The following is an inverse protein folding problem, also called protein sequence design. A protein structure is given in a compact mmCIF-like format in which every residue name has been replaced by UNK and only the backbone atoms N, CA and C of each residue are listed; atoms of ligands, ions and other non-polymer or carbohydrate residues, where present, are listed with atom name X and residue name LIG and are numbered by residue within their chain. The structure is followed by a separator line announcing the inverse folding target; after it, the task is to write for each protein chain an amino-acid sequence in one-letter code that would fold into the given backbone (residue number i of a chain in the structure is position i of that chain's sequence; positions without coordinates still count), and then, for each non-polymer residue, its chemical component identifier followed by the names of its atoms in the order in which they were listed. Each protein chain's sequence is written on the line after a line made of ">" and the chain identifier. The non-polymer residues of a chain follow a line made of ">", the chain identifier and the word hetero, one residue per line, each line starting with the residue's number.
data_IF_591856883812
#
_entry.id   IF_591856883812
#
_cell.length_a   1.000
_cell.length_b   1.000
_cell.length_c   1.000
_cell.angle_alpha   90.00
_cell.angle_beta   90.00
_cell.angle_gamma   90.00
#
_symmetry.space_group_name_H-M   'P 1'
#
loop_
_entity.id
_entity.type
_entity.pdbx_description
1 polymer ?
#
# COMPACT_ATOMS: atom_id res chain seq x y z
N UNK A 1 -43.72 -12.22 -5.45
CA UNK A 1 -43.61 -11.13 -6.44
C UNK A 1 -44.14 -9.74 -5.39
N UNK A 2 -43.21 -9.01 -4.63
CA UNK A 2 -43.73 -7.82 -4.70
C UNK A 2 -44.20 -6.99 -6.15
N UNK A 3 -45.36 -7.15 -6.37
CA UNK A 3 -45.62 -6.18 -7.41
C UNK A 3 -46.39 -4.98 -7.33
N UNK A 4 -45.77 -4.09 -7.97
CA UNK A 4 -46.05 -2.69 -7.90
C UNK A 4 -47.60 -2.34 -7.67
N UNK A 5 -48.09 -1.38 -7.03
CA UNK A 5 -48.60 -0.75 -7.13
C UNK A 5 -50.63 -1.46 -6.22
N UNK A 6 -50.29 -2.39 -6.02
CA UNK A 6 -51.19 -3.10 -5.30
C UNK A 6 -51.70 -2.59 -3.91
N UNK A 7 -53.10 -1.99 -3.84
CA UNK A 7 -53.86 -1.44 -2.34
C UNK A 7 -55.20 -1.95 -2.50
N UNK A 8 -55.57 -1.24 -1.52
CA UNK A 8 -56.94 -1.68 -0.82
C UNK A 8 -58.28 -2.06 -2.04
N UNK A 9 -58.01 -1.23 -3.31
CA UNK A 9 -58.64 -0.92 -4.28
C UNK A 9 -58.08 -1.86 -5.73
N UNK A 10 -57.01 -2.27 -5.47
CA UNK A 10 -56.19 -1.96 -6.64
C UNK A 10 -55.25 -4.38 -6.48
N UNK A 11 -55.45 -4.44 -7.78
CA UNK A 11 -55.17 -5.98 -7.62
C UNK A 11 -54.27 -5.72 -8.64
N UNK A 12 -53.01 -6.80 -8.57
CA UNK A 12 -52.27 -6.82 -9.83
C UNK A 12 -51.83 -8.04 -10.61
N UNK A 13 -51.87 -8.63 -11.53
CA UNK A 13 -51.77 -9.88 -12.39
C UNK A 13 -50.64 -9.83 -12.80
N UNK A 14 -49.58 -10.58 -12.95
CA UNK A 14 -48.45 -10.60 -13.77
C UNK A 14 -48.25 -11.49 -14.89
N UNK A 15 -47.86 -11.32 -15.75
CA UNK A 15 -48.14 -12.76 -16.64
C UNK A 15 -46.31 -13.23 -17.45
N UNK A 16 -45.84 -14.00 -17.09
CA UNK A 16 -44.73 -14.95 -17.05
C UNK A 16 -44.37 -15.66 -18.41
N UNK A 17 -43.55 -16.56 -18.61
CA UNK A 17 -42.87 -16.83 -19.86
C UNK A 17 -43.71 -18.67 -19.22
N UNK A 18 -43.98 -18.47 -18.31
CA UNK A 18 -44.44 -20.01 -17.58
C UNK A 18 -46.06 -20.03 -16.85
N UNK A 19 -46.69 -19.24 -17.09
CA UNK A 19 -48.16 -18.50 -16.16
C UNK A 19 -47.86 -17.18 -15.59
N UNK A 20 -49.00 -17.01 -14.80
CA UNK A 20 -49.61 -15.68 -14.60
C UNK A 20 -49.61 -15.57 -12.79
N UNK A 21 -49.64 -15.09 -12.34
CA UNK A 21 -49.51 -14.59 -11.20
C UNK A 21 -50.36 -13.18 -10.56
N UNK A 22 -51.53 -13.19 -9.65
CA UNK A 22 -52.07 -12.07 -9.57
C UNK A 22 -52.08 -11.88 -7.54
N UNK A 23 -51.92 -10.68 -7.36
CA UNK A 23 -51.58 -9.96 -5.97
C UNK A 23 -53.03 -9.04 -5.47
N UNK A 24 -53.44 -9.43 -4.48
CA UNK A 24 -54.72 -9.02 -4.22
C UNK A 24 -54.52 -7.92 -3.03
N UNK A 25 -53.53 -7.89 -2.16
CA UNK A 25 -53.40 -6.81 -1.34
C UNK A 25 -51.50 -7.54 -0.87
N UNK A 26 -51.15 -6.64 -0.25
CA UNK A 26 -49.61 -5.95 0.58
C UNK A 26 -48.77 -8.15 0.79
N UNK A 27 -50.41 -8.51 1.34
CA UNK A 27 -49.95 -10.52 1.93
C UNK A 27 -50.61 -11.42 1.01
N UNK A 28 -51.33 -11.09 0.16
CA UNK A 28 -52.28 -12.13 -0.17
C UNK A 28 -51.85 -12.03 -1.86
N UNK A 29 -51.85 -12.77 -2.61
CA UNK A 29 -51.37 -13.46 -4.03
C UNK A 29 -51.34 -14.88 -4.04
N UNK A 30 -52.51 -15.27 -5.34
CA UNK A 30 -51.73 -17.00 -6.24
C UNK A 30 -51.68 -16.66 -7.54
N UNK A 31 -51.26 -18.30 -7.81
CA UNK A 31 -51.10 -18.26 -8.89
C UNK A 31 -52.50 -18.41 -9.74
N UNK A 32 -52.29 -17.74 -11.00
CA UNK A 32 -53.65 -18.32 -12.09
C UNK A 32 -53.21 -18.74 -13.63
N UNK A 33 -54.45 -19.09 -14.48
CA UNK A 33 -53.93 -19.72 -15.28
C UNK A 33 -53.72 -18.58 -16.74
N UNK A 34 -53.36 -18.49 -17.23
CA UNK A 34 -52.54 -17.60 -18.53
C UNK A 34 -53.98 -17.46 -19.27
N UNK A 35 -54.68 -16.34 -19.63
CA UNK A 35 -55.36 -16.13 -20.87
C UNK A 35 -55.96 -14.53 -20.85
N UNK A 36 -55.29 -14.53 -22.29
CA UNK A 36 -55.25 -12.97 -22.83
C UNK A 36 -56.99 -12.39 -22.88
N UNK A 37 -58.23 -13.11 -23.70
CA UNK A 37 -59.34 -13.13 -24.29
C UNK A 37 -59.87 -12.40 -22.97
N UNK A 38 -60.04 -13.42 -21.75
CA UNK A 38 -61.41 -13.34 -20.60
C UNK A 38 -60.08 -13.30 -19.27
N UNK A 39 -60.45 -12.64 -18.42
CA UNK A 39 -59.68 -13.31 -17.06
C UNK A 39 -59.95 -14.80 -16.37
N UNK A 40 -58.96 -15.20 -16.04
CA UNK A 40 -58.86 -16.41 -15.53
C UNK A 40 -60.02 -16.85 -14.54
N UNK A 41 -60.51 -17.10 -14.44
CA UNK A 41 -61.65 -18.18 -13.54
C UNK A 41 -61.37 -17.66 -11.95
N UNK A 42 -59.51 -17.97 -11.57
CA UNK A 42 -59.22 -17.74 -10.51
C UNK A 42 -59.62 -16.70 -10.18
N UNK A 43 -58.77 -15.60 -10.72
CA UNK A 43 -59.27 -13.97 -10.25
C UNK A 43 -60.49 -13.46 -10.47
N UNK A 44 -61.29 -13.78 -11.45
CA UNK A 44 -62.37 -13.67 -11.36
C UNK A 44 -63.01 -14.16 -10.38
N UNK A 45 -62.91 -15.23 -9.91
CA UNK A 45 -63.41 -15.71 -8.48
C UNK A 45 -63.20 -15.14 -7.53
N UNK A 46 -62.07 -14.68 -7.50
CA UNK A 46 -61.32 -13.79 -6.01
C UNK A 46 -61.82 -12.53 -5.84
N UNK A 47 -61.69 -11.72 -7.12
CA UNK A 47 -62.28 -10.16 -7.01
C UNK A 47 -63.74 -10.34 -6.89
N UNK A 48 -64.73 -11.72 -7.04
CA UNK A 48 -66.15 -11.33 -6.46
C UNK A 48 -65.93 -11.85 -4.81
N UNK A 49 -65.74 -12.59 -4.36
CA UNK A 49 -65.51 -13.10 -3.08
C UNK A 49 -64.97 -11.83 -2.52
N UNK A 50 -63.89 -10.79 -2.82
CA UNK A 50 -63.85 -9.26 -2.11
C UNK A 50 -64.98 -8.29 -2.33
N UNK A 51 -65.55 -8.55 -3.34
CA UNK A 51 -66.70 -7.57 -3.70
C UNK A 51 -67.89 -8.23 -2.54
N UNK A 52 -68.07 -9.61 -2.20
CA UNK A 52 -69.01 -9.90 -1.67
C UNK A 52 -68.56 -9.75 0.05
N UNK A 53 -67.53 -9.81 0.27
CA UNK A 53 -67.19 -9.23 1.65
C UNK A 53 -66.59 -7.59 1.43
N UNK A 54 -67.25 -6.60 0.90
CA UNK A 54 -67.43 -5.86 1.10
C UNK A 54 -66.41 -4.57 0.63
N UNK A 55 -65.45 -5.42 -0.06
CA UNK A 55 -64.23 -4.37 -0.99
C UNK A 55 -64.38 -4.74 -2.32
N UNK A 56 -64.34 -3.19 -2.60
CA UNK A 56 -64.31 -3.09 -3.84
C UNK A 56 -63.31 -2.93 -4.47
N UNK A 57 -62.96 -3.55 -5.33
CA UNK A 57 -61.59 -3.72 -6.38
C UNK A 57 -62.19 -2.46 -7.54
N UNK A 58 -61.64 -1.51 -7.72
CA UNK A 58 -62.09 -0.59 -8.76
C UNK A 58 -60.77 -0.44 -9.57
N UNK A 59 -59.70 -1.13 -9.39
CA UNK A 59 -58.33 -1.49 -10.40
C UNK A 59 -57.89 -2.28 -10.54
N UNK A 60 -57.11 -2.86 -12.42
CA UNK A 60 -56.95 -4.08 -12.12
C UNK A 60 -55.63 -3.53 -13.04
N UNK A 61 -54.57 -3.98 -12.36
CA UNK A 61 -52.96 -3.80 -13.15
C UNK A 61 -52.53 -5.17 -13.69
N UNK A 62 -52.82 -5.25 -15.49
CA UNK A 62 -52.36 -6.37 -15.69
C UNK A 62 -50.22 -6.03 -16.49
N UNK A 63 -49.65 -6.84 -15.90
CA UNK A 63 -48.37 -6.34 -16.28
C UNK A 63 -47.66 -7.79 -17.03
N UNK A 64 -46.79 -7.10 -17.91
CA UNK A 64 -46.78 -7.78 -19.36
C UNK A 64 -47.47 -8.70 -19.87
N UNK A 65 -49.05 -8.73 -20.23
CA UNK A 65 -50.20 -8.88 -20.68
C UNK A 65 -49.13 -9.78 -21.76
N UNK A 66 -50.13 -10.78 -22.36
CA UNK A 66 -49.58 -12.16 -23.26
C UNK A 66 -50.13 -11.49 -24.85
N UNK A 67 -49.46 -11.59 -25.89
CA UNK A 67 -50.23 -11.54 -27.01
C UNK A 67 -51.56 -11.45 -27.52
N UNK A 68 -52.16 -10.50 -27.71
CA UNK A 68 -53.65 -10.42 -28.00
C UNK A 68 -54.42 -10.16 -26.73
N UNK A 69 -54.02 -9.96 -25.89
CA UNK A 69 -54.74 -8.87 -24.51
C UNK A 69 -55.75 -8.14 -25.08
N UNK A 70 -56.86 -8.36 -24.28
CA UNK A 70 -58.37 -7.76 -24.59
C UNK A 70 -58.58 -7.08 -23.20
N UNK A 71 -58.15 -5.83 -23.28
CA UNK A 71 -58.41 -4.98 -22.52
C UNK A 71 -60.41 -4.59 -21.88
N UNK A 72 -60.88 -4.46 -22.81
CA UNK A 72 -62.27 -4.53 -23.20
C UNK A 72 -63.17 -5.29 -22.46
N UNK A 73 -63.01 -6.35 -22.57
CA UNK A 73 -63.16 -8.39 -22.33
C UNK A 73 -63.20 -7.86 -20.94
N UNK A 74 -61.54 -7.62 -20.61
CA UNK A 74 -61.69 -7.96 -18.93
C UNK A 74 -62.13 -6.74 -18.30
N UNK A 75 -62.37 -5.48 -18.63
CA UNK A 75 -62.99 -4.41 -17.84
C UNK A 75 -64.35 -4.76 -17.60
N UNK A 76 -64.96 -5.43 -18.80
CA UNK A 76 -66.03 -5.78 -18.70
C UNK A 76 -66.94 -6.97 -17.59
N UNK A 77 -65.72 -8.21 -17.19
CA UNK A 77 -66.02 -9.19 -16.52
C UNK A 77 -65.61 -8.91 -15.33
N UNK A 78 -64.62 -7.81 -14.82
CA UNK A 78 -64.07 -7.84 -13.45
C UNK A 78 -65.01 -6.33 -13.03
N UNK A 79 -65.85 -5.73 -13.77
CA UNK A 79 -66.29 -4.28 -13.24
C UNK A 79 -65.52 -3.19 -12.79
N UNK A 80 -63.88 -3.28 -13.11
CA UNK A 80 -62.72 -3.03 -12.82
C UNK A 80 -62.16 -1.99 -13.76
N UNK A 81 -61.59 -0.94 -13.39
CA UNK A 81 -60.35 -0.12 -14.63
C UNK A 81 -59.36 -0.96 -14.87
N UNK A 82 -59.03 -2.01 -16.26
CA UNK A 82 -58.06 -2.23 -16.72
C UNK A 82 -56.51 -1.15 -16.84
N UNK A 83 -55.54 -1.48 -16.34
CA UNK A 83 -54.44 -0.96 -16.31
C UNK A 83 -53.30 -1.37 -16.52
N UNK A 84 -52.82 -1.21 -17.99
CA UNK A 84 -52.05 -1.94 -18.65
C UNK A 84 -50.36 -1.29 -18.54
N UNK A 85 -49.44 -2.64 -18.02
CA UNK A 85 -47.90 -2.17 -17.87
C UNK A 85 -47.37 -3.04 -18.90
N UNK A 86 -46.24 -3.05 -19.67
CA UNK A 86 -46.27 -3.39 -20.86
C UNK A 86 -44.92 -4.55 -20.39
N UNK A 87 -44.28 -4.27 -18.77
CA UNK A 87 -43.24 -4.33 -17.90
C UNK A 87 -43.48 -5.07 -16.95
N UNK A 88 -42.70 -6.22 -16.33
CA UNK A 88 -43.09 -6.36 -14.78
C UNK A 88 -42.65 -5.70 -14.07
N UNK A 89 -43.36 -4.58 -13.31
CA UNK A 89 -42.97 -3.69 -12.33
C UNK A 89 -43.10 -4.12 -11.13
N UNK A 90 -41.58 -4.58 -10.33
CA UNK A 90 -41.68 -5.14 -9.26
C UNK A 90 -41.64 -3.57 -7.79
N UNK A 91 -42.16 -4.14 -6.68
CA UNK A 91 -41.99 -2.78 -5.96
C UNK A 91 -40.09 -2.73 -5.13
N UNK A 92 -39.86 -1.46 -5.41
CA UNK A 92 -38.92 -0.81 -5.09
C UNK A 92 -38.35 -1.21 -3.75
N UNK A 93 -38.81 -1.65 -2.39
CA UNK A 93 -39.20 -1.66 -1.41
C UNK A 93 -39.85 -2.70 -0.67
N UNK A 94 -39.17 -3.61 -1.53
CA UNK A 94 -40.18 -5.09 -0.96
C UNK A 94 -40.23 -5.50 -0.01
N UNK A 95 -41.14 -5.58 1.16
CA UNK A 95 -41.17 -5.94 2.25
C UNK A 95 -40.16 -6.90 2.86
N UNK A 96 -39.98 -8.13 1.51
CA UNK A 96 -39.21 -8.87 2.43
C UNK A 96 -38.15 -8.73 0.79
N UNK A 97 -36.78 -8.49 1.35
CA UNK A 97 -35.29 -8.87 0.22
C UNK A 97 -35.10 -10.64 -0.05
N UNK A 98 -35.77 -11.14 -1.21
CA UNK A 98 -35.38 -12.38 -1.19
C UNK A 98 -33.72 -12.50 -1.73
N UNK A 99 -33.13 -11.41 -2.26
CA UNK A 99 -31.78 -11.63 -3.22
C UNK A 99 -31.02 -11.47 -1.49
N UNK A 100 -31.06 -12.66 -0.99
CA UNK A 100 -30.24 -12.71 -0.07
C UNK A 100 -29.17 -14.16 -0.04
N UNK A 101 -28.05 -13.97 0.73
CA UNK A 101 -27.18 -15.00 0.67
C UNK A 101 -26.30 -15.15 -0.64
N UNK A 102 -26.81 -16.47 -0.95
CA UNK A 102 -26.07 -16.79 -2.65
C UNK A 102 -26.49 -16.05 -3.58
N UNK A 103 -28.20 -15.73 -2.93
CA UNK A 103 -28.72 -14.58 -4.70
C UNK A 103 -28.18 -13.20 -4.10
N UNK A 104 -27.47 -12.69 -2.99
CA UNK A 104 -27.60 -11.07 -2.98
C UNK A 104 -26.77 -10.46 -3.99
N UNK A 105 -27.01 -9.33 -4.49
CA UNK A 105 -26.66 -8.72 -5.60
C UNK A 105 -25.17 -8.52 -5.43
N UNK A 106 -24.05 -9.17 -5.77
CA UNK A 106 -22.68 -8.76 -5.71
C UNK A 106 -22.44 -7.43 -6.53
N UNK A 107 -21.43 -6.46 -5.41
CA UNK A 107 -21.58 -5.10 -5.70
C UNK A 107 -20.63 -5.20 -6.76
N UNK A 108 -21.02 -3.96 -7.77
CA UNK A 108 -20.50 -3.94 -9.24
C UNK A 108 -18.61 -4.06 -9.17
N UNK A 109 -18.24 -3.12 -8.14
CA UNK A 109 -16.78 -2.77 -7.58
C UNK A 109 -15.97 -4.55 -8.09
N UNK A 110 -16.79 -5.42 -7.58
CA UNK A 110 -16.03 -6.71 -7.06
C UNK A 110 -15.61 -7.20 -8.89
N UNK A 111 -17.02 -6.91 -9.60
CA UNK A 111 -16.70 -7.54 -10.84
C UNK A 111 -15.60 -6.31 -11.69
N UNK A 112 -15.50 -5.39 -11.40
CA UNK A 112 -14.63 -4.28 -11.91
C UNK A 112 -13.25 -4.88 -11.71
N UNK A 113 -13.32 -5.57 -10.09
CA UNK A 113 -11.46 -5.61 -9.79
C UNK A 113 -11.00 -6.97 -10.28
N UNK A 114 -12.29 -8.17 -10.97
CA UNK A 114 -11.68 -9.20 -11.65
C UNK A 114 -10.72 -9.47 -12.39
N UNK A 115 -10.75 -8.85 -13.69
CA UNK A 115 -9.48 -8.47 -14.34
C UNK A 115 -8.21 -8.09 -14.20
N UNK A 116 -8.06 -7.54 -12.94
CA UNK A 116 -6.77 -7.34 -12.12
C UNK A 116 -6.81 -8.14 -11.10
N UNK A 117 -6.89 -9.46 -10.79
CA UNK A 117 -6.39 -10.88 -9.99
C UNK A 117 -5.21 -11.53 -10.57
N UNK A 118 -5.19 -11.39 -11.74
CA UNK A 118 -3.93 -12.16 -12.27
C UNK A 118 -2.90 -11.22 -12.20
N UNK A 119 -2.71 -9.65 -11.74
CA UNK A 119 -1.81 -8.89 -11.89
C UNK A 119 -1.30 -8.82 -10.00
N UNK A 120 -2.68 -8.79 -9.46
CA UNK A 120 -2.34 -8.66 -7.83
C UNK A 120 -1.93 -9.96 -7.28
N UNK A 121 -2.16 -11.51 -8.43
CA UNK A 121 -1.01 -12.74 -7.90
C UNK A 121 0.08 -12.11 -8.48
N UNK A 122 0.52 -12.02 -9.14
CA UNK A 122 2.18 -11.90 -9.78
C UNK A 122 2.79 -10.68 -8.95
N UNK A 123 1.86 -9.67 -8.67
CA UNK A 123 2.61 -8.88 -7.55
C UNK A 123 2.88 -9.48 -6.51
N UNK A 124 2.07 -10.03 -5.85
CA UNK A 124 2.30 -10.42 -4.25
C UNK A 124 3.38 -11.82 -4.41
N UNK A 125 3.39 -12.53 -5.43
CA UNK A 125 4.35 -13.68 -5.29
C UNK A 125 6.09 -13.06 -5.57
N UNK A 126 5.70 -11.81 -6.34
CA UNK A 126 7.16 -11.05 -6.80
C UNK A 126 7.68 -10.25 -5.25
N UNK A 127 6.52 -10.02 -4.81
CA UNK A 127 6.82 -9.26 -3.22
C UNK A 127 7.38 -10.39 -2.37
N UNK A 128 6.49 -11.59 -2.34
CA UNK A 128 6.93 -12.81 -1.48
C UNK A 128 8.56 -12.71 -1.73
N UNK A 129 8.57 -12.89 -3.31
CA UNK A 129 10.23 -13.63 -3.44
C UNK A 129 11.22 -12.91 -3.30
N UNK A 130 11.21 -11.09 -3.55
CA UNK A 130 11.65 -9.95 -2.96
C UNK A 130 11.60 -9.98 -1.14
N UNK A 131 11.15 -9.96 -0.50
CA UNK A 131 10.94 -10.46 0.69
C UNK A 131 11.88 -11.82 1.90
N UNK A 132 11.66 -12.61 0.71
CA UNK A 132 12.60 -14.21 0.82
C UNK A 132 14.29 -13.90 0.55
N UNK A 133 14.22 -12.90 -0.70
CA UNK A 133 16.20 -12.47 -0.76
C UNK A 133 16.47 -11.62 0.16
N UNK A 134 15.45 -10.70 0.61
CA UNK A 134 15.77 -9.74 1.46
C UNK A 134 16.52 -10.43 2.96
N UNK A 135 15.63 -11.80 3.44
CA UNK A 135 15.45 -12.04 4.64
C UNK A 135 16.81 -13.17 4.60
N UNK A 136 17.18 -13.86 3.55
CA UNK A 136 17.88 -14.95 3.18
C UNK A 136 19.17 -13.84 3.30
N UNK A 137 19.80 -12.88 2.62
CA UNK A 137 20.96 -12.08 2.75
C UNK A 137 21.04 -11.33 4.14
N UNK A 138 20.11 -11.13 4.80
CA UNK A 138 20.82 -10.48 5.87
C UNK A 138 20.53 -11.43 6.97
N UNK A 139 19.91 -12.88 7.06
CA UNK A 139 20.60 -13.71 7.79
C UNK A 139 21.57 -14.65 7.71
N UNK A 140 22.60 -14.82 6.50
CA UNK A 140 23.31 -15.12 6.01
C UNK A 140 24.37 -14.01 6.77
N UNK A 141 23.99 -12.64 6.02
CA UNK A 141 25.18 -11.87 6.78
C UNK A 141 24.79 -12.26 8.37
N UNK A 142 23.89 -11.84 9.25
CA UNK A 142 23.74 -12.11 10.63
C UNK A 142 24.94 -13.74 10.92
N UNK A 143 24.77 -15.03 10.56
CA UNK A 143 25.43 -15.80 10.51
C UNK A 143 26.88 -15.53 10.42
N UNK A 144 27.29 -15.02 9.41
CA UNK A 144 28.91 -14.89 9.00
C UNK A 144 29.47 -14.03 10.00
N UNK A 145 28.98 -12.77 11.00
CA UNK A 145 28.63 -11.55 11.79
C UNK A 145 29.29 -12.70 13.26
N UNK A 146 28.53 -13.15 13.19
CA UNK A 146 28.41 -14.19 14.62
C UNK A 146 29.56 -15.68 14.51
N UNK A 147 30.26 -16.20 12.98
CA UNK A 147 30.68 -17.09 12.96
C UNK A 147 32.47 -16.54 13.51
N UNK A 148 32.45 -14.95 12.69
CA UNK A 148 33.64 -14.45 12.69
C UNK A 148 34.07 -13.47 14.28
N UNK A 149 32.38 -13.32 14.92
CA UNK A 149 32.65 -13.19 16.56
C UNK A 149 33.02 -14.05 17.38
N UNK A 150 32.69 -15.14 17.15
CA UNK A 150 32.76 -16.47 18.17
C UNK A 150 34.59 -17.23 17.80
N UNK A 151 35.17 -16.66 16.51
CA UNK A 151 36.46 -16.80 16.18
C UNK A 151 37.31 -16.13 17.15
N UNK A 152 36.86 -14.35 17.24
CA UNK A 152 37.27 -13.43 17.73
C UNK A 152 37.16 -13.87 19.45
N UNK A 153 36.21 -14.18 20.08
CA UNK A 153 35.98 -14.79 21.55
C UNK A 153 37.17 -15.98 21.46
N UNK A 154 37.66 -16.69 20.60
CA UNK A 154 38.00 -18.25 21.33
C UNK A 154 39.58 -17.96 21.23
N UNK A 155 39.89 -17.02 20.22
CA UNK A 155 41.23 -16.19 20.33
C UNK A 155 41.85 -15.33 21.49
N UNK A 156 40.67 -14.45 21.69
CA UNK A 156 40.84 -13.63 23.28
C UNK A 156 40.58 -14.60 24.44
N UNK A 157 39.68 -15.38 24.18
CA UNK A 157 40.23 -16.32 25.72
C UNK A 157 41.01 -17.00 26.06
N UNK A 158 41.93 -17.45 25.00
CA UNK A 158 43.15 -18.22 25.21
C UNK A 158 44.19 -17.15 25.09
N UNK A 159 44.12 -16.11 24.74
CA UNK A 159 45.09 -15.09 25.11
C UNK A 159 45.11 -14.16 26.32
N UNK A 160 43.89 -13.99 26.72
CA UNK A 160 43.49 -13.26 28.08
C UNK A 160 42.54 -13.65 28.59
N UNK A 161 43.01 -15.18 29.96
CA UNK A 161 41.85 -16.21 30.58
C UNK A 161 41.46 -15.05 31.86
N UNK A 162 41.51 -14.00 32.04
CA UNK A 162 41.45 -13.39 33.44
C UNK A 162 40.29 -11.82 32.99
N UNK A 163 40.14 -12.05 32.12
CA UNK A 163 39.11 -10.83 31.61
C UNK A 163 38.01 -11.26 31.15
N UNK A 164 36.73 -10.76 31.38
CA UNK A 164 35.26 -10.93 31.43
C UNK A 164 35.15 -10.55 29.70
N UNK A 165 34.17 -11.36 28.84
CA UNK A 165 34.10 -10.77 27.50
C UNK A 165 33.49 -9.59 26.95
N UNK A 166 33.98 -8.11 26.94
CA UNK A 166 32.84 -7.20 26.81
C UNK A 166 32.58 -7.42 25.23
N UNK A 167 31.19 -7.24 24.93
CA UNK A 167 30.14 -6.54 24.17
C UNK A 167 30.52 -6.22 22.53
N UNK A 168 31.67 -6.17 22.55
CA UNK A 168 32.49 -5.48 21.19
C UNK A 168 34.13 -5.97 21.29
N UNK A 169 34.39 -6.86 20.66
CA UNK A 169 35.78 -7.10 20.76
C UNK A 169 36.58 -6.54 20.07
N UNK A 170 36.26 -5.58 18.96
CA UNK A 170 37.01 -5.43 17.56
C UNK A 170 36.94 -3.89 18.21
N UNK A 171 36.47 -2.88 19.03
CA UNK A 171 36.47 -1.83 19.83
C UNK A 171 37.53 -1.71 21.18
N UNK A 172 37.73 -2.97 21.83
CA UNK A 172 38.73 -3.01 22.88
C UNK A 172 40.10 -3.83 22.13
N UNK A 173 40.10 -3.97 21.13
CA UNK A 173 41.34 -4.09 20.56
C UNK A 173 42.05 -3.20 19.75
N UNK A 174 40.84 -2.13 19.19
CA UNK A 174 41.36 -1.05 18.97
C UNK A 174 42.08 -0.26 19.66
N UNK A 175 41.40 0.01 21.12
CA UNK A 175 41.79 1.01 22.05
C UNK A 175 43.07 0.28 22.48
N UNK A 176 43.13 -0.69 22.51
CA UNK A 176 44.54 -1.59 23.69
C UNK A 176 45.66 -1.52 22.41
N UNK A 177 45.24 -1.56 20.94
CA UNK A 177 46.53 -0.99 20.12
C UNK A 177 47.25 0.31 20.27
N UNK A 178 46.05 1.42 20.35
CA UNK A 178 46.41 2.65 20.21
C UNK A 178 46.95 3.19 21.59
N UNK A 179 46.38 2.15 22.88
CA UNK A 179 47.09 2.67 24.05
C UNK A 179 48.17 1.97 24.17
N UNK A 180 48.90 0.57 23.64
CA UNK A 180 50.66 0.31 23.42
C UNK A 180 50.94 0.81 22.63
N UNK A 181 50.62 1.35 21.33
CA UNK A 181 51.50 2.53 20.19
C UNK A 181 51.74 4.00 20.90
N UNK A 182 50.88 4.13 22.05
CA UNK A 182 51.01 5.64 22.27
C UNK A 182 51.96 5.10 23.42
N UNK A 183 52.24 4.16 23.90
CA UNK A 183 52.98 3.72 25.21
C UNK A 183 54.42 3.61 24.52
N UNK A 184 54.74 3.05 23.19
CA UNK A 184 55.86 2.88 22.72
C UNK A 184 56.35 4.11 21.61
N UNK A 185 55.69 5.06 21.70
CA UNK A 185 56.04 6.50 21.27
C UNK A 185 55.76 6.49 19.65
N UNK A 186 55.77 5.21 19.23
CA UNK A 186 55.08 5.05 17.22
C UNK A 186 53.77 5.95 16.98
N UNK A 187 54.38 7.21 15.93
CA UNK A 187 53.10 7.81 15.32
C UNK A 187 52.26 6.46 14.45
N UNK A 188 51.33 6.70 14.76
CA UNK A 188 50.18 6.39 13.71
C UNK A 188 49.07 6.62 12.95
N UNK A 189 48.17 6.21 12.28
CA UNK A 189 47.45 6.76 11.13
C UNK A 189 46.26 8.35 11.70
N UNK A 190 45.90 8.14 12.56
CA UNK A 190 45.75 8.94 13.76
C UNK A 190 46.18 10.13 13.90
N UNK A 191 47.75 10.59 14.00
CA UNK A 191 48.46 11.17 14.89
C UNK A 191 48.44 12.32 13.82
N UNK A 192 48.72 13.37 14.87
CA UNK A 192 48.65 14.78 13.76
C UNK A 192 49.76 15.01 13.07
N UNK A 193 51.37 14.41 13.10
CA UNK A 193 52.10 14.34 12.23
C UNK A 193 51.90 13.59 10.73
N UNK A 194 51.07 12.38 11.07
CA UNK A 194 50.86 11.54 10.26
C UNK A 194 50.16 12.17 9.34
N UNK A 195 48.60 12.59 9.83
CA UNK A 195 47.43 13.41 9.04
C UNK A 195 47.79 14.86 8.48
N UNK A 196 49.18 15.74 9.37
CA UNK A 196 49.44 16.37 8.65
C UNK A 196 50.81 16.41 7.63
N UNK A 197 51.18 15.47 7.63
CA UNK A 197 52.25 14.58 6.43
C UNK A 197 51.28 14.46 5.39
N UNK A 198 49.95 13.87 5.47
CA UNK A 198 49.66 13.76 4.01
C UNK A 198 49.03 14.80 3.61
N UNK A 199 48.40 15.83 4.42
CA UNK A 199 47.88 17.13 4.08
C UNK A 199 49.07 17.50 3.36
N UNK A 200 50.33 18.00 3.38
CA UNK A 200 51.48 18.24 2.73
C UNK A 200 51.62 17.63 1.48
N UNK A 201 51.68 16.24 1.41
CA UNK A 201 51.33 15.62 0.66
C UNK A 201 50.63 15.56 -0.86
N UNK A 202 49.22 15.62 -0.51
CA UNK A 202 48.08 16.29 -1.02
C UNK A 202 48.27 18.09 -1.60
N UNK A 203 48.58 18.66 -0.67
CA UNK A 203 49.16 20.04 -0.89
C UNK A 203 49.82 20.08 -2.10
N UNK A 204 50.62 19.47 -2.04
CA UNK A 204 52.45 19.34 -3.01
C UNK A 204 51.99 19.26 -4.28
N UNK A 205 51.29 18.15 -4.31
CA UNK A 205 50.47 17.42 -5.83
C UNK A 205 49.60 18.81 -6.66
N UNK A 206 49.05 20.04 -6.03
CA UNK A 206 48.78 20.89 -6.34
C UNK A 206 49.40 22.10 -7.25
N UNK A 207 49.55 22.09 -8.83
CA UNK A 207 50.39 23.36 -9.43
C UNK A 207 49.18 24.84 -8.67
N UNK A 208 49.03 25.17 -7.67
CA UNK A 208 48.02 26.17 -7.78
C UNK A 208 47.56 26.43 -6.77
N UNK A 209 48.84 26.61 -5.11
CA UNK A 209 48.93 27.63 -4.16
C UNK A 209 47.89 27.57 -3.14
N UNK A 210 47.06 26.31 -2.69
CA UNK A 210 46.96 26.39 -1.75
C UNK A 210 47.36 26.48 -0.04
N UNK A 211 47.71 27.16 0.13
CA UNK A 211 48.19 27.63 1.91
C UNK A 211 47.43 27.34 3.27
N UNK A 212 48.05 26.35 3.84
CA UNK A 212 47.97 26.18 5.05
C UNK A 212 47.92 27.55 6.21
N UNK A 213 46.52 27.99 6.56
CA UNK A 213 47.04 28.99 7.58
C UNK A 213 46.95 28.91 8.95
N UNK A 214 45.89 27.67 9.07
CA UNK A 214 45.54 27.33 10.35
C UNK A 214 45.27 25.65 10.96
N UNK A 215 45.88 25.05 11.46
CA UNK A 215 45.45 23.55 12.00
C UNK A 215 45.50 23.75 13.37
N UNK A 216 44.69 22.79 13.76
CA UNK A 216 43.77 22.39 15.51
C UNK A 216 43.54 21.08 15.28
N UNK A 217 44.15 19.96 16.40
CA UNK A 217 44.14 19.08 16.44
C UNK A 217 43.55 18.47 17.49
N UNK A 218 42.23 18.11 17.74
CA UNK A 218 41.76 17.61 18.57
C UNK A 218 41.05 15.94 18.56
N UNK A 219 40.97 14.79 19.50
CA UNK A 219 40.35 14.14 19.48
C UNK A 219 40.75 13.33 18.43
N UNK A 220 42.13 13.10 17.81
CA UNK A 220 42.16 12.04 16.62
C UNK A 220 42.19 12.60 15.41
N UNK A 221 41.47 14.30 15.19
CA UNK A 221 41.26 14.65 14.02
C UNK A 221 41.96 16.20 14.09
N UNK A 222 42.09 16.22 12.37
CA UNK A 222 42.76 17.53 12.31
C UNK A 222 41.95 18.62 11.39
N UNK A 223 41.60 19.81 12.12
CA UNK A 223 40.50 20.45 10.99
C UNK A 223 42.20 21.50 10.92
N UNK A 224 42.45 21.63 9.45
CA UNK A 224 42.91 22.43 8.57
C UNK A 224 42.47 23.59 7.79
N UNK A 225 42.55 24.59 7.99
CA UNK A 225 42.03 26.02 7.57
C UNK A 225 42.94 26.25 6.16
N UNK A 226 42.27 26.37 5.13
CA UNK A 226 42.86 26.31 3.77
C UNK A 226 42.38 27.27 3.32
N UNK A 227 43.92 28.59 3.08
CA UNK A 227 43.35 28.97 1.72
C UNK A 227 43.78 28.93 -0.17
N UNK A 228 42.78 29.16 -0.67
CA UNK A 228 43.48 29.17 -1.78
C UNK A 228 42.71 30.11 -2.76
N UNK A 229 43.31 30.16 -4.57
CA UNK A 229 43.42 31.02 -4.96
C UNK A 229 41.84 31.01 -6.03
N UNK A 230 41.47 29.74 -5.59
CA UNK A 230 40.18 29.08 -6.49
C UNK A 230 39.42 28.35 -5.64
N UNK A 231 38.37 27.84 -6.21
CA UNK A 231 37.66 26.53 -5.81
C UNK A 231 37.93 25.58 -5.96
N UNK A 232 38.21 25.72 -7.44
CA UNK A 232 39.04 24.08 -8.38
C UNK A 232 40.15 23.83 -7.69
N UNK A 233 40.70 24.83 -7.07
CA UNK A 233 42.21 24.41 -6.26
C UNK A 233 41.56 23.62 -4.90
N UNK A 234 40.58 24.02 -4.28
CA UNK A 234 40.54 22.99 -3.27
C UNK A 234 40.21 22.19 -3.51
N UNK A 235 39.41 21.65 -4.69
CA UNK A 235 38.79 20.50 -4.79
C UNK A 235 39.44 19.30 -4.92
N UNK A 236 40.86 19.72 -6.29
CA UNK A 236 41.62 19.18 -6.61
C UNK A 236 42.51 18.42 -5.05
N UNK A 237 42.42 19.59 -3.87
CA UNK A 237 43.63 18.88 -2.49
C UNK A 237 42.44 17.95 -2.43
N UNK A 238 40.87 18.13 -2.12
CA UNK A 238 39.55 17.33 -1.46
C UNK A 238 40.12 15.52 -2.06
N UNK A 239 40.45 15.74 -3.37
CA UNK A 239 40.58 14.58 -4.11
C UNK A 239 41.87 13.61 -4.48
N UNK A 240 43.15 14.52 -4.17
CA UNK A 240 44.23 13.88 -3.40
C UNK A 240 44.09 13.29 -2.40
N UNK A 241 43.54 14.02 -1.19
CA UNK A 241 43.34 13.66 -0.08
C UNK A 241 42.53 11.84 0.04
N UNK A 242 41.63 12.14 -0.58
CA UNK A 242 40.51 10.65 -1.25
C UNK A 242 41.37 9.68 -1.56
N UNK A 243 42.19 10.06 -2.61
CA UNK A 243 43.32 9.10 -3.28
C UNK A 243 44.64 8.67 -2.20
N UNK A 244 44.40 9.14 -1.16
CA UNK A 244 45.57 8.50 -0.24
C UNK A 244 44.64 7.79 1.03
N UNK A 245 43.12 7.65 0.55
CA UNK A 245 42.40 6.82 1.02
C UNK A 245 41.95 7.48 2.68
N UNK A 246 42.32 8.62 2.80
CA UNK A 246 41.99 9.84 3.79
C UNK A 246 40.41 10.50 4.15
N UNK A 247 39.62 10.09 4.86
CA UNK A 247 38.44 10.67 4.61
C UNK A 247 38.25 12.19 4.89
N UNK A 248 38.16 12.98 3.99
CA UNK A 248 38.26 14.90 4.27
C UNK A 248 37.00 15.06 4.10
N UNK A 249 36.52 15.72 5.11
CA UNK A 249 34.91 16.63 5.02
C UNK A 249 34.83 18.24 4.80
N UNK A 250 34.73 18.78 3.89
CA UNK A 250 34.40 20.23 4.07
C UNK A 250 33.54 20.74 5.39
N UNK A 251 34.15 21.78 6.03
CA UNK A 251 33.18 22.12 7.17
C UNK A 251 32.53 23.38 6.69
N UNK A 252 33.52 24.18 5.41
CA UNK A 252 32.66 25.47 4.79
C UNK A 252 33.81 25.86 4.36
N UNK A 253 33.63 26.59 3.01
CA UNK A 253 34.03 27.64 2.42
C UNK A 253 33.53 29.18 2.08
N UNK A 254 34.38 29.82 2.44
CA UNK A 254 33.93 31.81 2.59
C UNK A 254 34.98 31.82 1.63
N UNK A 255 34.62 32.81 0.80
CA UNK A 255 35.22 33.73 -0.47
C UNK A 255 35.47 35.33 0.13
N UNK A 256 36.97 35.63 0.73
CA UNK A 256 37.20 36.71 0.75
C UNK A 256 38.41 37.32 0.46
N UNK A 257 38.07 38.73 -0.11
CA UNK A 257 38.88 39.16 -1.16
C UNK A 257 39.76 38.56 -2.28
N UNK A 258 38.70 37.96 -3.19
CA UNK A 258 39.31 37.24 -4.48
C UNK A 258 40.08 35.78 -4.04
N UNK A 259 39.93 35.70 -2.62
CA UNK A 259 41.05 33.84 -1.84
C UNK A 259 39.49 33.40 -1.30
N UNK A 260 39.63 32.22 -1.32
CA UNK A 260 39.35 31.07 -1.05
C UNK A 260 39.34 30.80 -0.03
N UNK A 261 38.49 30.74 1.37
CA UNK A 261 39.11 30.17 2.47
C UNK A 261 38.44 29.20 2.91
N UNK A 262 38.99 27.88 3.04
CA UNK A 262 38.39 26.88 3.60
C UNK A 262 38.58 25.64 4.84
N UNK A 263 37.40 25.26 5.30
CA UNK A 263 37.70 24.42 6.86
C UNK A 263 38.00 23.06 6.22
N UNK A 264 38.71 22.16 6.45
CA UNK A 264 38.96 21.42 6.00
C UNK A 264 38.47 20.37 7.13
N UNK A 265 37.96 18.97 7.48
CA UNK A 265 38.32 17.94 8.76
C UNK A 265 39.05 16.62 8.30
N UNK A 266 39.64 16.04 8.61
CA UNK A 266 40.82 15.09 8.52
C UNK A 266 40.34 13.92 9.56
N UNK A 267 40.13 13.18 9.50
CA UNK A 267 39.96 11.74 10.16
C UNK A 267 40.58 10.85 9.72
N UNK A 268 41.49 9.54 10.87
CA UNK A 268 41.33 8.36 10.57
C UNK A 268 40.26 7.86 9.88
N UNK A 269 39.89 6.60 8.78
CA UNK A 269 38.94 5.72 8.60
C UNK A 269 38.93 4.97 9.45
N UNK A 270 37.79 4.97 10.38
CA UNK A 270 37.57 4.21 11.61
C UNK A 270 36.72 2.60 11.22
#
# INVERSE_FOLDING_TARGET
>A
LGLAGVDERTVAVAYTDGGAAARVDAWEGFACSSSAQAPPIELALRVNELRTSGRRVERVIVMAPPAGFDRKSWAAALEAEIIVEPELSLDPEPVLNLLQGDYAPRPAWMKRLAPWRPAMTVAALGAAAAFLFNTVDAVANLRREQATRKQMEAVFASVFPDVKPPKDPARAMARQLDALRAQDGAIGAGDFLSLLSSLAAAGAGTQGGATLQRAEFENGRLIATMEAPTYAALERLRDGLKTQNLPCDLLGAESKDGRVVAKLRLGSAS
#
